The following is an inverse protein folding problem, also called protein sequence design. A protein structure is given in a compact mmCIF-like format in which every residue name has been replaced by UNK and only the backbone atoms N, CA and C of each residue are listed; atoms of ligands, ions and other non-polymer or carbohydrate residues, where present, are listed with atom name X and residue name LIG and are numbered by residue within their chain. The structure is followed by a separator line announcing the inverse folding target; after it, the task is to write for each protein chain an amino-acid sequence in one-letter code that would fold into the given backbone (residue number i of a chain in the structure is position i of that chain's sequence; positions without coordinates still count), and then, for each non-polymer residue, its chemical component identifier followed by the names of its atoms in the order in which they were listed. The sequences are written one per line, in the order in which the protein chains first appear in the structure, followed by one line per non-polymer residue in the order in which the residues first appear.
data_IF_501481244955
#
_entry.id   IF_501481244955
#
_cell.length_a   1.000
_cell.length_b   1.000
_cell.length_c   1.000
_cell.angle_alpha   90.00
_cell.angle_beta   90.00
_cell.angle_gamma   90.00
#
_symmetry.space_group_name_H-M   'P 1'
#
loop_
_entity.id
_entity.type
_entity.pdbx_description
1 polymer ?
#
# COMPACT_ATOMS: atom_id res chain seq x y z
N UNK A 1 8.48 12.38 -5.23
CA UNK A 1 7.38 11.10 -5.57
C UNK A 1 6.35 10.81 -3.99
N UNK A 2 5.34 10.73 -3.97
CA UNK A 2 4.55 11.02 -2.97
C UNK A 2 3.99 10.15 -2.62
N UNK A 3 3.94 8.81 -3.19
CA UNK A 3 3.64 7.48 -2.37
C UNK A 3 4.98 6.76 -1.89
N UNK A 4 5.05 6.23 -0.58
CA UNK A 4 5.96 5.99 0.20
C UNK A 4 6.40 4.51 -0.28
N UNK A 5 8.38 5.11 -0.55
CA UNK A 5 8.74 3.86 -1.24
C UNK A 5 8.43 2.84 -0.34
N UNK A 6 8.85 1.30 -0.82
CA UNK A 6 8.87 0.28 -0.51
C UNK A 6 9.47 0.20 0.80
N UNK A 7 11.04 0.36 0.56
CA UNK A 7 11.69 0.63 2.12
C UNK A 7 11.24 1.21 3.04
N UNK A 8 10.56 2.70 3.33
CA UNK A 8 9.99 3.57 4.45
C UNK A 8 8.98 2.51 4.50
N UNK A 9 7.71 1.95 3.42
CA UNK A 9 6.66 0.93 4.39
C UNK A 9 7.55 0.04 5.20
N UNK A 10 8.62 -0.73 5.01
CA UNK A 10 8.70 -2.20 5.37
C UNK A 10 10.41 -1.64 6.06
N UNK A 11 10.38 -0.28 6.93
CA UNK A 11 11.85 -0.03 7.62
C UNK A 11 11.49 -0.75 8.96
N UNK A 12 10.58 -1.13 9.46
CA UNK A 12 10.39 -1.75 10.98
C UNK A 12 10.36 -3.19 10.71
N UNK A 13 10.26 -4.07 9.69
CA UNK A 13 9.97 -5.30 9.54
C UNK A 13 10.69 -6.31 9.98
N UNK A 14 10.39 -7.33 10.62
CA UNK A 14 11.09 -8.45 11.43
C UNK A 14 12.06 -9.12 10.08
N UNK A 15 13.33 -8.97 10.11
CA UNK A 15 13.76 -9.84 9.32
C UNK A 15 14.52 -11.05 9.17
N UNK A 16 14.17 -11.20 10.52
CA UNK A 16 14.50 -12.92 10.86
C UNK A 16 13.08 -13.29 10.84
N UNK A 17 12.18 -13.14 11.24
CA UNK A 17 10.54 -13.75 10.68
C UNK A 17 10.22 -13.66 9.03
N UNK A 18 10.77 -12.38 8.19
CA UNK A 18 10.91 -12.53 6.96
C UNK A 18 11.69 -13.58 6.54
N UNK A 19 13.03 -13.68 6.65
CA UNK A 19 13.79 -14.55 6.59
C UNK A 19 13.08 -16.20 6.52
N UNK A 20 12.66 -16.71 7.71
CA UNK A 20 11.83 -17.79 8.31
C UNK A 20 10.77 -18.03 7.00
N UNK A 21 9.62 -16.88 6.99
CA UNK A 21 8.58 -17.41 6.13
C UNK A 21 9.32 -17.19 4.58
N UNK A 22 10.22 -16.68 3.93
CA UNK A 22 10.77 -17.00 2.89
C UNK A 22 11.41 -18.44 2.31
N UNK A 23 11.89 -18.38 4.04
CA UNK A 23 12.19 -20.06 3.47
C UNK A 23 10.99 -21.10 2.91
N UNK A 24 10.09 -20.90 4.23
CA UNK A 24 9.10 -21.63 4.18
C UNK A 24 7.88 -21.62 1.98
N UNK A 25 8.11 -20.08 2.09
CA UNK A 25 7.30 -19.96 1.06
C UNK A 25 7.91 -20.54 0.07
N UNK A 26 9.34 -20.65 -0.47
CA UNK A 26 10.22 -21.07 -1.21
C UNK A 26 10.36 -22.12 -2.08
N UNK A 27 9.34 -23.42 -1.08
CA UNK A 27 9.24 -24.60 -1.36
C UNK A 27 7.71 -24.68 -1.38
N UNK A 28 6.86 -24.12 -1.81
CA UNK A 28 5.39 -24.01 -1.94
C UNK A 28 5.27 -23.43 -3.44
N UNK A 29 3.75 -23.58 -3.69
CA UNK A 29 3.65 -22.70 -4.56
C UNK A 29 2.87 -21.30 -4.76
N UNK A 30 2.40 -21.10 -5.25
CA UNK A 30 1.78 -19.87 -5.44
C UNK A 30 0.43 -19.96 -4.67
N UNK A 31 -0.73 -20.73 -4.70
CA UNK A 31 -1.95 -20.44 -4.35
C UNK A 31 -1.40 -21.26 -2.72
N UNK A 32 -0.43 -21.79 -2.17
CA UNK A 32 0.13 -22.00 -0.99
C UNK A 32 0.41 -20.18 -0.44
N UNK A 33 1.45 -19.33 -1.08
CA UNK A 33 1.96 -18.15 -0.59
C UNK A 33 0.53 -16.93 -0.60
N UNK A 34 -0.49 -17.53 -1.80
CA UNK A 34 -1.62 -16.69 -1.39
C UNK A 34 -2.91 -16.87 -0.14
N UNK A 35 -2.76 -18.40 0.31
CA UNK A 35 -3.28 -18.44 1.52
C UNK A 35 -2.91 -18.11 2.74
N UNK A 36 -1.61 -18.41 2.52
CA UNK A 36 -0.46 -17.65 4.00
C UNK A 36 -0.52 -16.38 3.97
N UNK A 37 -0.59 -15.57 3.15
CA UNK A 37 -0.73 -14.47 3.20
C UNK A 37 -2.24 -13.76 3.42
N UNK A 38 -3.03 -14.65 3.14
CA UNK A 38 -4.64 -14.41 4.15
C UNK A 38 -4.63 -14.93 5.22
N UNK A 39 -4.34 -15.70 6.10
CA UNK A 39 -3.66 -16.14 7.25
C UNK A 39 -2.78 -14.59 8.22
N UNK A 40 -1.75 -14.83 7.43
CA UNK A 40 -1.14 -13.47 8.60
C UNK A 40 -1.80 -12.33 8.54
N UNK A 41 -2.24 -11.78 7.45
CA UNK A 41 -2.98 -10.83 7.89
C UNK A 41 -4.55 -10.87 8.85
N UNK A 42 -4.74 -12.35 8.76
CA UNK A 42 -5.89 -12.62 9.78
C UNK A 42 -5.03 -12.48 11.37
N UNK A 43 -3.71 -12.69 11.66
CA UNK A 43 -2.73 -12.38 12.45
C UNK A 43 -2.41 -11.05 12.51
N UNK A 44 -3.11 -9.84 11.80
CA UNK A 44 -2.78 -8.81 12.18
C UNK A 44 -0.89 -8.26 11.28
N UNK A 45 -0.93 -9.78 11.03
CA UNK A 45 0.90 -9.47 10.65
C UNK A 45 0.84 -9.05 9.51
N UNK A 46 0.90 -8.14 9.15
CA UNK A 46 0.41 -7.12 7.21
C UNK A 46 1.85 -7.26 6.75
N UNK A 47 2.65 -6.77 7.30
CA UNK A 47 4.07 -7.31 6.32
C UNK A 47 4.34 -8.36 5.86
N UNK A 48 4.14 -9.65 6.47
CA UNK A 48 4.38 -10.80 6.13
C UNK A 48 3.59 -11.63 5.24
N UNK A 49 2.10 -10.80 5.12
CA UNK A 49 1.14 -11.12 4.14
C UNK A 49 1.09 -10.40 2.92
N UNK A 50 2.02 -9.20 3.08
CA UNK A 50 2.34 -8.42 1.56
C UNK A 50 3.43 -9.02 0.95
N UNK A 51 4.27 -9.50 1.60
CA UNK A 51 5.97 -10.63 1.04
C UNK A 51 5.09 -11.36 0.48
N UNK A 52 4.25 -12.31 1.47
CA UNK A 52 3.35 -13.53 0.88
C UNK A 52 2.43 -13.86 -0.03
N UNK A 53 1.90 -12.64 -0.35
CA UNK A 53 1.04 -12.49 -1.92
C UNK A 53 2.17 -11.90 -2.68
N UNK A 54 3.64 -10.97 -2.16
CA UNK A 54 4.38 -10.86 -3.08
C UNK A 54 5.19 -12.27 -3.88
N UNK A 55 5.29 -13.15 -3.17
CA UNK A 55 6.18 -14.28 -3.80
C UNK A 55 5.08 -15.31 -4.53
N UNK A 56 3.71 -14.98 -4.08
CA UNK A 56 2.91 -15.82 -5.52
C UNK A 56 2.70 -15.26 -6.77
N UNK A 57 2.71 -13.85 -6.64
CA UNK A 57 3.50 -13.12 -8.02
C UNK A 57 4.42 -13.37 -8.73
N UNK A 58 5.44 -14.05 -7.98
CA UNK A 58 6.89 -14.22 -8.62
C UNK A 58 7.13 -16.02 -9.04
N UNK A 59 6.27 -16.38 -8.25
CA UNK A 59 5.58 -18.38 -8.80
C UNK A 59 5.15 -18.15 -9.25
N UNK A 60 3.87 -17.47 -10.31
CA UNK A 60 3.06 -17.93 -11.18
C UNK A 60 2.34 -16.17 -11.70
N UNK A 61 3.49 -15.38 -12.54
CA UNK A 61 3.20 -14.22 -12.90
C UNK A 61 2.18 -13.86 -14.01
N UNK A 62 1.54 -15.15 -14.79
CA UNK A 62 0.27 -15.71 -15.22
C UNK A 62 -1.06 -15.23 -14.93
N UNK A 63 -0.97 -15.15 -13.65
CA UNK A 63 -1.72 -15.21 -12.49
C UNK A 63 -2.30 -13.94 -11.75
N UNK A 64 -1.01 -13.03 -12.43
CA UNK A 64 -1.05 -11.45 -12.05
C UNK A 64 -2.07 -10.67 -11.50
N UNK A 65 -3.28 -10.75 -12.82
CA UNK A 65 -4.36 -10.08 -12.19
C UNK A 65 -5.48 -10.74 -10.86
N UNK A 66 -5.63 -12.07 -10.39
CA UNK A 66 -5.60 -12.91 -9.66
C UNK A 66 -5.49 -12.14 -8.62
N UNK A 67 -3.95 -11.83 -7.99
CA UNK A 67 -3.14 -11.72 -6.41
C UNK A 67 -2.88 -9.93 -6.96
N UNK A 68 -3.51 -9.13 -7.87
CA UNK A 68 -2.85 -7.84 -7.87
C UNK A 68 -4.10 -6.86 -6.68
N UNK A 69 -5.10 -7.75 -6.96
CA UNK A 69 -6.01 -6.95 -5.85
C UNK A 69 -6.31 -7.27 -4.19
N UNK A 70 -5.36 -8.54 -4.37
CA UNK A 70 -5.08 -8.66 -2.33
C UNK A 70 -3.76 -8.16 -2.17
N UNK A 71 -2.75 -7.99 -3.32
CA UNK A 71 -1.75 -6.76 -2.78
C UNK A 71 -1.86 -5.43 -2.65
N UNK A 72 -3.10 -4.66 -3.35
CA UNK A 72 -3.45 -3.79 -3.17
C UNK A 72 -4.31 -3.32 -1.72
N UNK A 73 -4.97 -4.35 -1.49
CA UNK A 73 -5.87 -4.45 0.14
C UNK A 73 -4.78 -4.72 1.30
N UNK A 74 -3.96 -5.13 0.90
CA UNK A 74 -2.76 -5.12 2.10
C UNK A 74 -2.34 -4.09 1.99
N UNK A 75 -1.50 -3.62 1.03
CA UNK A 75 -0.87 -2.38 0.82
C UNK A 75 -1.85 -1.11 1.53
N UNK A 76 -3.09 -0.77 1.27
CA UNK A 76 -3.81 -0.23 1.75
C UNK A 76 -3.72 -0.14 3.38
N UNK A 77 -3.86 -0.81 4.44
CA UNK A 77 -3.66 -1.38 5.56
C UNK A 77 -2.17 -0.54 6.08
N UNK A 78 -1.48 -1.11 5.49
CA UNK A 78 0.35 -0.93 5.42
C UNK A 78 0.41 0.55 5.19
N UNK A 79 -0.46 1.31 4.58
CA UNK A 79 -0.27 2.72 4.19
C UNK A 79 -0.83 3.64 5.42
N UNK A 80 -1.84 2.77 5.32
CA UNK A 80 -2.89 3.86 6.47
C UNK A 80 -2.77 3.60 7.78
N UNK A 81 -2.02 2.51 8.84
CA UNK A 81 -1.14 2.21 9.61
C UNK A 81 0.19 3.04 9.81
N UNK A 82 0.96 2.98 8.81
CA UNK A 82 2.80 4.02 8.40
C UNK A 82 2.39 5.39 8.39
N UNK A 83 1.54 5.85 7.85
CA UNK A 83 1.44 7.02 6.80
C UNK A 83 0.20 7.77 6.84
N UNK A 84 -0.27 8.88 7.90
CA UNK A 84 -1.25 10.04 7.80
C UNK A 84 -1.42 10.19 6.79
N UNK A 85 -1.51 10.03 5.23
CA UNK A 85 -1.88 10.62 4.13
C UNK A 85 -2.53 10.12 3.46
N UNK A 86 -3.65 10.43 3.05
CA UNK A 86 -4.65 10.11 2.35
C UNK A 86 -4.52 10.15 0.76
N UNK A 87 -3.77 10.87 -0.30
CA UNK A 87 -3.17 10.75 -1.08
C UNK A 87 -2.54 9.21 -0.91
N UNK A 88 -1.77 8.77 0.15
CA UNK A 88 -0.79 7.58 -0.01
C UNK A 88 -1.84 6.49 -0.42
N UNK A 89 -3.34 6.41 0.69
CA UNK A 89 -3.98 5.57 0.97
C UNK A 89 -4.60 5.58 -0.84
N UNK A 90 -4.98 6.33 -1.46
CA UNK A 90 -5.32 6.38 -2.68
C UNK A 90 -4.79 5.84 -3.88
N UNK A 91 -3.16 6.14 -3.77
CA UNK A 91 -2.26 5.73 -4.65
C UNK A 91 -1.50 6.79 -5.40
N UNK A 92 -1.84 8.59 -5.28
CA UNK A 92 -1.77 9.36 -5.72
C UNK A 92 -0.69 10.18 -5.67
N UNK A 93 0.00 10.37 -6.54
CA UNK A 93 1.80 10.40 -6.32
C UNK A 93 1.85 11.91 -6.63
N UNK A 94 1.34 12.76 -7.08
CA UNK A 94 0.89 14.03 -7.07
C UNK A 94 -0.36 14.71 -6.48
N UNK A 95 -0.06 15.51 -5.12
CA UNK A 95 -0.86 15.94 -4.71
C UNK A 95 -1.60 17.07 -5.06
N UNK A 96 -0.90 18.04 -5.83
CA UNK A 96 -1.23 18.93 -6.83
C UNK A 96 -2.89 18.46 -7.89
N UNK A 97 -2.91 17.35 -8.17
CA UNK A 97 -3.51 16.71 -8.87
C UNK A 97 -5.23 17.04 -8.89
N UNK A 98 -5.77 17.21 -9.89
CA UNK A 98 -7.13 17.71 -9.60
C UNK A 98 -8.18 16.97 -9.00
N UNK A 99 -9.59 17.45 -9.11
CA UNK A 99 -10.68 16.43 -8.64
C UNK A 99 -10.81 15.43 -9.62
N UNK A 100 -10.51 15.72 -10.84
CA UNK A 100 -10.75 14.31 -11.80
C UNK A 100 -9.94 13.40 -11.13
N UNK A 101 -8.57 13.83 -11.18
CA UNK A 101 -7.38 12.81 -11.28
C UNK A 101 -7.67 11.78 -10.06
N UNK A 102 -8.10 12.84 -8.86
CA UNK A 102 -8.43 12.06 -7.69
C UNK A 102 -9.63 11.13 -7.79
N UNK A 103 -10.98 11.20 -8.14
CA UNK A 103 -12.05 10.74 -8.87
C UNK A 103 -11.16 9.53 -9.63
N UNK A 104 -10.76 9.39 -10.64
CA UNK A 104 -9.68 8.20 -11.19
C UNK A 104 -9.25 7.24 -10.65
N UNK A 105 -8.67 7.51 -9.68
CA UNK A 105 -7.70 6.85 -8.73
C UNK A 105 -8.65 5.89 -8.09
N UNK A 106 -9.65 6.86 -6.84
CA UNK A 106 -10.66 6.45 -6.32
C UNK A 106 -10.84 5.19 -6.74
N UNK A 107 -12.10 5.34 -8.26
CA UNK A 107 -12.94 4.39 -8.57
C UNK A 107 -11.88 3.53 -9.37
N UNK A 108 -10.95 3.32 -9.74
CA UNK A 108 -9.64 2.58 -10.24
C UNK A 108 -9.58 1.31 -8.68
N UNK A 109 -9.25 2.13 -7.51
CA UNK A 109 -8.56 1.51 -6.49
C UNK A 109 -9.82 0.69 -5.87
N UNK A 110 -10.91 1.30 -5.42
CA UNK A 110 -11.91 0.90 -5.38
C UNK A 110 -12.87 -0.27 -6.05
N UNK A 111 -12.74 -0.26 -7.48
CA UNK A 111 -13.14 -1.08 -8.09
C UNK A 111 -12.56 -2.40 -8.18
N UNK A 112 -11.09 -2.37 -8.26
CA UNK A 112 -10.21 -3.35 -7.58
C UNK A 112 -10.41 -4.10 -6.56
N UNK A 113 -10.62 -3.40 -5.41
CA UNK A 113 -11.04 -3.90 -4.10
C UNK A 113 -12.17 -4.85 -3.70
N UNK A 114 -13.21 -3.63 -4.14
CA UNK A 114 -14.55 -4.57 -4.35
C UNK A 114 -14.96 -5.94 -5.17
N UNK A 115 -13.95 -6.19 -5.71
CA UNK A 115 -13.78 -7.82 -6.88
C UNK A 115 -12.83 -8.69 -5.96
N UNK A 116 -12.28 -8.00 -4.86
CA UNK A 116 -11.50 -8.70 -3.81
C UNK A 116 -12.16 -10.17 -3.45
N UNK A 117 -11.55 -11.06 -3.30
CA UNK A 117 -12.30 -12.52 -2.67
C UNK A 117 -11.57 -12.34 -1.30
N UNK A 118 -10.32 -11.43 -0.98
CA UNK A 118 -9.62 -11.47 0.25
C UNK A 118 -10.67 -10.81 1.97
N UNK A 119 -10.03 -11.66 2.94
CA UNK A 119 -10.46 -11.25 3.97
C UNK A 119 -10.23 -9.14 4.36
N UNK A 120 -8.95 -9.05 3.54
CA UNK A 120 -8.97 -7.51 3.83
C UNK A 120 -9.29 -6.83 2.87
N UNK A 121 -10.36 -6.92 1.98
CA UNK A 121 -11.05 -6.33 1.22
C UNK A 121 -12.00 -5.24 1.56
N UNK A 122 -13.25 -5.94 2.56
CA UNK A 122 -13.96 -4.99 3.39
C UNK A 122 -13.28 -3.99 3.78
N UNK A 123 -12.03 -4.08 4.82
CA UNK A 123 -11.28 -3.19 5.55
C UNK A 123 -10.78 -2.18 4.86
N UNK A 124 -10.26 -2.44 4.33
CA UNK A 124 -9.41 -1.49 2.64
C UNK A 124 -10.44 -0.91 2.53
N UNK A 125 -11.84 -1.23 1.38
CA UNK A 125 -12.32 -0.31 1.21
C UNK A 125 -12.97 0.70 2.04
N UNK A 126 -13.16 0.23 3.35
CA UNK A 126 -13.53 1.21 4.30
C UNK A 126 -12.40 2.56 4.33
N UNK A 127 -10.91 2.05 4.29
CA UNK A 127 -10.25 2.95 4.56
C UNK A 127 -9.79 3.91 2.56
N UNK A 128 -10.21 3.39 1.85
CA UNK A 128 -10.13 4.10 0.80
C UNK A 128 -11.74 4.91 0.61
N UNK A 129 -12.53 4.62 1.26
CA UNK A 129 -13.73 5.36 0.99
C UNK A 129 -13.94 6.58 2.23
N UNK A 130 -12.74 6.29 3.62
CA UNK A 130 -12.69 7.30 4.60
C UNK A 130 -11.32 8.29 3.86
N UNK A 131 -10.80 7.98 2.92
CA UNK A 131 -9.55 9.08 2.47
C UNK A 131 -10.34 9.77 1.16
N UNK A 132 -11.25 9.12 0.31
CA UNK A 132 -11.82 9.54 -0.88
C UNK A 132 -13.27 10.56 -0.30
N UNK A 133 -13.73 10.52 1.08
CA UNK A 133 -14.80 11.60 1.90
C UNK A 133 -13.97 12.74 1.90
N UNK A 134 -12.92 12.77 2.67
CA UNK A 134 -11.78 13.70 2.47
C UNK A 134 -11.37 14.52 1.11
N UNK A 135 -11.19 13.57 0.13
CA UNK A 135 -9.70 14.61 -0.74
C UNK A 135 -11.00 15.04 -2.16
N UNK A 136 -12.39 14.21 -2.23
CA UNK A 136 -13.69 14.63 -3.11
C UNK A 136 -13.82 15.76 -2.61
N UNK A 137 -14.04 16.22 -1.64
CA UNK A 137 -14.93 17.71 -1.12
C UNK A 137 -13.65 18.70 -0.87
N UNK A 138 -13.71 20.04 -1.56
CA UNK A 138 -12.83 20.84 -1.90
C UNK A 138 -12.45 21.47 -0.45
N UNK A 139 -13.40 21.83 0.58
CA UNK A 139 -13.39 22.31 1.42
C UNK A 139 -12.64 21.44 2.58
N UNK A 140 -13.13 20.28 2.23
CA UNK A 140 -12.00 19.16 3.49
C UNK A 140 -10.71 18.96 2.81
N UNK A 141 -10.96 18.31 1.73
CA UNK A 141 -9.32 18.96 1.16
C UNK A 141 -8.16 20.15 1.71
N UNK A 142 -8.81 21.25 1.50
CA UNK A 142 -8.07 22.15 1.57
C UNK A 142 -7.76 22.50 3.38
N UNK A 143 -8.70 22.21 4.06
CA UNK A 143 -8.17 21.63 5.52
C UNK A 143 -7.37 21.04 5.36
N UNK A 144 -7.37 19.68 5.13
CA UNK A 144 -6.51 18.14 5.13
C UNK A 144 -5.44 19.08 4.38
N UNK A 145 -5.00 19.38 3.61
CA UNK A 145 -3.96 19.60 2.87
C UNK A 145 -2.69 20.84 3.67
N UNK A 146 -3.68 21.67 4.54
CA UNK A 146 -3.29 22.58 5.54
C UNK A 146 -2.61 21.80 6.56
N UNK A 147 -3.64 21.12 7.15
CA UNK A 147 -2.45 20.07 8.11
C UNK A 147 -1.44 19.07 7.73
N UNK A 148 -1.62 18.26 6.21
CA UNK A 148 -0.78 17.55 6.34
C UNK A 148 0.57 18.38 5.81
N UNK A 149 0.21 19.92 5.34
CA UNK A 149 1.99 20.33 4.58
C UNK A 149 2.61 21.02 6.17
N UNK A 150 1.77 21.21 7.00
CA UNK A 150 2.16 21.70 8.69
C UNK A 150 2.81 20.80 9.43
N UNK A 151 2.72 19.46 9.45
CA UNK A 151 3.43 18.07 9.64
C UNK A 151 4.44 18.13 9.87
N UNK A 152 5.34 18.46 10.34
CA UNK A 152 6.62 17.70 10.48
C UNK A 152 7.04 15.98 10.14
N UNK A 153 5.99 15.49 10.38
CA UNK A 153 5.98 13.73 10.03
C UNK A 153 5.87 13.46 8.83
N UNK A 154 4.89 14.31 7.94
CA UNK A 154 5.19 14.57 6.41
C UNK A 154 6.05 14.95 5.73
N UNK A 155 6.91 16.13 5.77
CA UNK A 155 7.92 16.65 5.37
C UNK A 155 9.19 15.93 5.74
N UNK A 156 9.33 15.04 6.76
CA UNK A 156 10.42 14.28 7.23
C UNK A 156 10.48 13.07 5.60
N UNK A 157 8.90 12.41 5.76
CA UNK A 157 8.70 11.58 4.69
C UNK A 157 8.78 11.81 3.41
N UNK A 158 8.41 13.25 3.34
CA UNK A 158 8.85 13.44 1.82
C UNK A 158 10.69 13.96 1.40
N UNK A 159 11.60 14.45 2.43
CA UNK A 159 13.05 14.72 2.33
C UNK A 159 13.33 13.54 2.09
N UNK A 160 12.73 11.98 3.17
CA UNK A 160 12.99 11.24 2.94
C UNK A 160 13.12 10.10 1.58
N UNK A 161 11.67 10.25 1.04
CA UNK A 161 11.64 9.73 -0.43
C UNK A 161 12.32 10.46 -1.12
N UNK A 162 13.01 11.59 -1.17
CA UNK A 162 13.45 12.56 -2.06
C UNK A 162 15.13 12.33 -2.12
N UNK A 163 15.82 12.03 -0.78
CA UNK A 163 16.71 11.50 -0.43
C UNK A 163 16.88 10.13 -1.29
N UNK A 164 16.51 8.97 -0.93
CA UNK A 164 16.05 7.52 -1.88
C UNK A 164 16.26 7.74 -2.99
N UNK A 165 15.44 8.53 -3.82
CA UNK A 165 15.09 9.04 -5.18
C UNK A 165 16.53 9.55 -5.81
N UNK A 166 17.13 9.86 -5.37
CA UNK A 166 19.10 10.26 -5.41
C UNK A 166 19.92 9.62 -5.12
N UNK A 167 19.84 8.18 -4.18
CA UNK A 167 20.46 7.23 -4.08
C UNK A 167 20.47 5.89 -5.39
N UNK A 168 19.26 6.06 -5.48
CA UNK A 168 18.75 4.85 -6.46
C UNK A 168 19.56 5.45 -8.04
N UNK A 169 19.56 6.12 -8.07
CA UNK A 169 20.18 7.12 -9.39
C UNK A 169 21.67 7.14 -9.62
N UNK A 170 21.92 6.95 -8.74
CA UNK A 170 23.97 7.36 -8.56
C UNK A 170 24.23 5.42 -8.54
N UNK A 171 23.37 4.94 -8.50
CA UNK A 171 23.91 3.23 -8.12
C UNK A 171 23.41 2.20 -9.74
N UNK A 172 22.68 3.39 -10.90
CA UNK A 172 22.45 2.37 -11.67
C UNK A 172 23.45 3.08 -12.94
#
# INVERSE_FOLDING_TARGET
MLLPPMEYLFNDIDHEALKSLLGELSKEDDEFCKNKAEELFKQQNIDMAIYSIGSAFVKNPKRIQTYHPYFKAYVVHKIASKVNNWYAVLGIKDVTGGFDDINKQYNRLASAIRSCPSVAAESALRLVNAAWAVLSQPKLREAYDKQLFSSTEFLEYVSLSSSYSKAALNNA
#
